data_IF_501115345579
#
_entry.id   IF_501115345579
#
_cell.length_a   1.000
_cell.length_b   1.000
_cell.length_c   1.000
_cell.angle_alpha   90.00
_cell.angle_beta   90.00
_cell.angle_gamma   90.00
#
_symmetry.space_group_name_H-M   'P 1'
#
loop_
_entity.id
_entity.type
_entity.pdbx_description
1 polymer ?
#
# COMPACT_ATOMS: atom_id res chain seq x y z
N UNK A 1 -1.26 -21.53 -6.16
CA UNK A 1 -1.39 -22.08 -4.91
C UNK A 1 -2.79 -21.77 -4.05
N UNK A 2 -3.36 -22.95 -3.83
CA UNK A 2 -4.26 -22.64 -2.32
C UNK A 2 -3.87 -22.97 -1.02
N UNK A 3 -3.29 -21.66 -0.27
CA UNK A 3 -2.55 -22.25 0.67
C UNK A 3 -3.52 -21.89 1.97
N UNK A 4 -3.77 -22.66 3.37
CA UNK A 4 -4.41 -22.35 4.08
C UNK A 4 -4.60 -21.16 5.21
N UNK A 5 -5.52 -20.45 5.49
CA UNK A 5 -5.42 -19.16 5.74
C UNK A 5 -4.76 -18.98 6.60
N UNK A 6 -3.70 -17.66 7.03
CA UNK A 6 -3.47 -17.27 8.07
C UNK A 6 -4.02 -16.46 8.83
N UNK A 7 -3.80 -17.54 10.00
CA UNK A 7 -4.22 -16.65 11.22
C UNK A 7 -4.12 -15.31 11.57
N UNK A 8 -4.54 -14.47 12.17
CA UNK A 8 -4.09 -13.25 12.46
C UNK A 8 -2.75 -13.50 13.81
N UNK A 9 -2.83 -14.78 14.43
CA UNK A 9 -1.98 -15.07 15.58
C UNK A 9 -0.71 -15.31 15.07
N UNK A 10 -0.38 -15.58 13.97
CA UNK A 10 1.08 -15.51 13.25
C UNK A 10 1.64 -13.83 12.88
N UNK A 11 0.98 -13.28 13.31
CA UNK A 11 1.71 -11.94 13.98
C UNK A 11 2.62 -12.07 15.14
N UNK A 12 2.52 -13.10 15.92
CA UNK A 12 3.16 -13.20 17.10
C UNK A 12 4.21 -14.42 16.83
N UNK A 13 5.28 -14.32 16.81
CA UNK A 13 7.00 -14.79 16.89
C UNK A 13 6.82 -14.77 18.12
N UNK A 14 6.66 -16.51 18.45
CA UNK A 14 6.77 -17.01 19.67
C UNK A 14 8.01 -16.69 20.76
N UNK A 15 9.05 -16.00 19.74
CA UNK A 15 10.23 -15.74 20.48
C UNK A 15 10.31 -14.12 20.11
N UNK A 16 9.68 -13.84 20.14
CA UNK A 16 10.08 -11.87 20.59
C UNK A 16 9.15 -11.26 21.24
N UNK A 17 9.46 -11.09 22.68
CA UNK A 17 8.50 -10.55 23.99
C UNK A 17 8.36 -8.88 23.22
N UNK A 18 9.00 -8.65 22.34
CA UNK A 18 8.79 -7.17 22.09
C UNK A 18 7.18 -7.13 21.71
N UNK A 19 7.70 -8.25 20.71
CA UNK A 19 6.29 -8.50 19.16
C UNK A 19 5.14 -9.00 20.32
N UNK A 20 5.39 -9.96 21.57
CA UNK A 20 4.42 -10.72 22.13
C UNK A 20 3.58 -9.55 23.12
N UNK A 21 2.99 -8.69 22.79
CA UNK A 21 1.94 -7.73 23.30
C UNK A 21 1.07 -8.32 22.72
N UNK A 22 -0.43 -8.09 23.50
CA UNK A 22 -1.97 -7.77 23.57
C UNK A 22 -1.89 -7.05 22.69
N UNK A 23 -1.23 -5.41 22.22
CA UNK A 23 -1.68 -4.46 21.33
C UNK A 23 -1.53 -4.95 19.98
N UNK A 24 -0.76 -5.70 19.72
CA UNK A 24 -0.51 -6.07 18.08
C UNK A 24 -1.61 -7.11 17.63
N UNK A 25 -2.08 -8.06 18.98
CA UNK A 25 -4.27 -8.61 18.44
C UNK A 25 -5.05 -7.62 18.37
N UNK A 26 -4.68 -6.37 18.74
CA UNK A 26 -6.06 -5.28 18.92
C UNK A 26 -5.86 -4.43 17.70
N UNK A 27 -4.74 -4.85 16.90
CA UNK A 27 -4.87 -3.77 15.60
C UNK A 27 -6.17 -4.37 14.60
N UNK A 28 -6.17 -5.38 14.69
CA UNK A 28 -7.28 -6.08 14.04
C UNK A 28 -8.33 -6.88 14.33
N UNK A 29 -8.44 -6.79 15.98
CA UNK A 29 -9.77 -7.32 17.04
C UNK A 29 -11.03 -6.79 15.93
N UNK A 30 -11.81 -7.83 16.26
CA UNK A 30 -13.23 -7.53 15.43
C UNK A 30 -13.70 -6.94 14.16
N UNK A 31 -12.25 -7.53 13.24
CA UNK A 31 -11.80 -7.10 11.83
C UNK A 31 -12.03 -8.33 11.21
N UNK A 32 -10.97 -9.12 11.26
CA UNK A 32 -10.99 -10.68 10.86
C UNK A 32 -10.28 -11.27 11.77
N UNK A 33 -10.33 -12.38 11.56
CA UNK A 33 -9.61 -13.66 12.00
C UNK A 33 -8.39 -14.49 11.11
N UNK A 34 -9.02 -14.64 10.33
CA UNK A 34 -7.56 -15.09 9.17
C UNK A 34 -7.56 -13.96 8.42
N UNK A 35 -6.20 -13.95 7.48
CA UNK A 35 -6.06 -13.25 6.18
C UNK A 35 -6.74 -14.42 4.79
N UNK A 36 -7.18 -13.17 4.19
CA UNK A 36 -7.31 -13.86 2.77
C UNK A 36 -6.45 -14.54 2.06
N UNK A 37 -7.12 -14.48 0.81
CA UNK A 37 -6.36 -15.65 -0.29
C UNK A 37 -5.22 -14.89 -0.45
N UNK A 38 -5.56 -13.21 -1.03
CA UNK A 38 -4.01 -12.47 -1.35
C UNK A 38 -2.98 -12.32 0.19
N UNK A 39 -3.90 -11.94 1.27
CA UNK A 39 -2.84 -11.50 1.82
C UNK A 39 -2.16 -12.89 2.33
N UNK A 40 -2.70 -13.91 2.89
CA UNK A 40 -2.09 -15.69 2.89
C UNK A 40 -1.12 -15.82 2.05
N UNK A 41 -1.17 -15.39 0.89
CA UNK A 41 0.10 -15.97 -0.09
C UNK A 41 0.98 -15.07 -0.34
N UNK A 42 0.96 -13.42 0.47
CA UNK A 42 1.72 -12.67 0.12
C UNK A 42 2.43 -12.70 1.92
N UNK A 43 1.52 -13.47 2.54
CA UNK A 43 2.10 -12.88 3.99
C UNK A 43 3.74 -13.14 4.51
N UNK A 44 4.00 -14.57 4.50
CA UNK A 44 5.50 -15.01 4.45
C UNK A 44 6.20 -13.86 3.97
N UNK A 45 6.48 -13.47 3.16
CA UNK A 45 7.56 -12.70 1.55
C UNK A 45 7.39 -11.28 2.77
N UNK A 46 5.70 -10.58 3.30
CA UNK A 46 5.92 -9.23 3.42
C UNK A 46 5.93 -9.23 4.85
N UNK A 47 5.72 -10.47 5.93
CA UNK A 47 6.01 -10.81 7.16
C UNK A 47 7.33 -10.79 7.74
N UNK A 48 7.55 -12.04 7.11
CA UNK A 48 9.15 -13.03 7.62
C UNK A 48 10.13 -12.44 6.16
N UNK A 49 10.58 -11.98 5.80
CA UNK A 49 11.65 -11.57 4.81
C UNK A 49 11.29 -10.06 4.68
N UNK A 50 12.69 -9.51 4.28
CA UNK A 50 13.37 -8.90 4.12
C UNK A 50 13.05 -8.00 2.31
N UNK A 51 12.61 -9.07 1.33
CA UNK A 51 12.86 -9.50 0.14
C UNK A 51 11.53 -7.74 -0.31
N UNK A 52 12.24 -7.31 -1.53
CA UNK A 52 11.41 -5.84 -2.29
C UNK A 52 9.93 -7.31 -2.22
N UNK A 53 8.78 -6.20 -2.42
CA UNK A 53 7.98 -6.95 -2.82
C UNK A 53 6.84 -6.09 -4.14
N UNK A 54 6.47 -6.42 -5.06
CA UNK A 54 5.30 -5.98 -6.21
C UNK A 54 4.00 -7.01 -5.55
N UNK A 55 2.84 -6.13 -5.40
CA UNK A 55 1.72 -6.89 -5.13
C UNK A 55 0.88 -6.69 -5.95
N UNK A 56 0.59 -6.86 -7.22
CA UNK A 56 -0.69 -6.69 -8.24
C UNK A 56 -1.44 -7.42 -7.64
N UNK A 57 -2.92 -7.48 -7.09
CA UNK A 57 -4.16 -7.26 -7.00
C UNK A 57 -5.38 -6.52 -7.00
N UNK A 58 -6.44 -6.90 -7.23
CA UNK A 58 -7.94 -5.61 -7.46
C UNK A 58 -8.09 -5.22 -6.42
N UNK A 59 -8.57 -3.85 -6.71
CA UNK A 59 -9.19 -3.23 -5.94
C UNK A 59 -10.43 -3.43 -4.74
N UNK A 60 -10.33 -3.55 -3.62
CA UNK A 60 -11.01 -4.53 -2.38
C UNK A 60 -10.08 -5.72 -1.73
N UNK A 61 -8.71 -6.09 -2.07
CA UNK A 61 -8.13 -7.22 -1.88
C UNK A 61 -7.69 -7.19 -0.81
N UNK A 62 -7.59 -6.11 0.08
CA UNK A 62 -6.89 -5.77 1.10
C UNK A 62 -5.40 -5.81 1.25
N UNK A 63 -5.14 -4.41 0.27
CA UNK A 63 -3.20 -4.56 -0.15
C UNK A 63 -2.70 -3.71 0.95
N UNK A 64 -3.67 -2.89 1.64
CA UNK A 64 -3.43 -2.15 2.74
C UNK A 64 -2.98 -3.12 3.47
N UNK A 65 -3.80 -4.03 4.03
CA UNK A 65 -2.98 -4.61 5.14
C UNK A 65 -1.86 -5.46 5.07
N UNK A 66 -1.71 -5.68 3.43
CA UNK A 66 0.01 -6.08 3.40
C UNK A 66 0.93 -5.21 3.33
N UNK A 67 0.38 -3.94 3.19
CA UNK A 67 1.30 -2.99 3.40
C UNK A 67 1.66 -2.56 4.94
N UNK A 68 0.73 -3.03 5.72
CA UNK A 68 0.66 -2.63 7.02
C UNK A 68 1.39 -4.21 7.75
N UNK A 69 1.59 -5.36 7.40
CA UNK A 69 2.09 -6.48 7.45
C UNK A 69 3.74 -6.04 7.08
N UNK A 70 3.93 -5.65 5.92
CA UNK A 70 5.23 -5.17 5.63
C UNK A 70 5.90 -4.22 6.99
N UNK A 71 5.04 -3.21 7.26
CA UNK A 71 5.41 -1.63 8.11
C UNK A 71 5.68 -2.77 9.58
N UNK A 72 4.85 -3.47 10.25
CA UNK A 72 5.11 -4.40 11.45
C UNK A 72 6.71 -4.93 10.98
N UNK A 73 6.67 -5.83 10.04
CA UNK A 73 8.10 -6.51 9.86
C UNK A 73 9.06 -5.03 10.06
N UNK A 74 9.24 -4.37 9.41
CA UNK A 74 10.20 -3.11 9.23
C UNK A 74 10.18 -2.65 10.83
N UNK A 75 9.12 -2.74 11.47
CA UNK A 75 9.39 -1.89 13.21
C UNK A 75 10.13 -2.96 13.69
N UNK A 76 9.86 -4.41 13.75
CA UNK A 76 10.44 -5.64 14.38
C UNK A 76 11.86 -5.51 14.45
N UNK A 77 12.17 -5.22 12.98
CA UNK A 77 13.61 -5.85 12.12
C UNK A 77 14.35 -4.46 12.52
N UNK A 78 14.01 -3.30 12.03
CA UNK A 78 14.48 -2.58 12.11
C UNK A 78 14.41 -0.82 13.18
N UNK A 79 14.43 -1.39 14.76
CA UNK A 79 14.38 -0.44 15.26
C UNK A 79 14.46 0.86 15.20
N UNK A 80 14.10 1.97 15.21
CA UNK A 80 14.56 3.31 14.98
C UNK A 80 14.72 3.66 13.17
N UNK A 81 14.14 2.38 12.79
CA UNK A 81 14.10 2.72 11.22
C UNK A 81 12.58 3.48 10.90
N UNK A 82 12.23 4.46 9.51
CA UNK A 82 11.32 4.94 9.54
C UNK A 82 10.37 4.36 7.63
N UNK A 83 9.30 4.34 8.33
CA UNK A 83 8.41 3.97 7.29
C UNK A 83 7.76 5.11 6.67
N UNK A 84 8.08 5.24 5.02
CA UNK A 84 7.68 5.95 4.17
C UNK A 84 6.27 5.49 3.15
N UNK A 85 5.76 5.71 3.29
CA UNK A 85 4.21 5.36 2.58
C UNK A 85 3.89 6.59 1.60
N UNK A 86 3.85 6.08 0.42
CA UNK A 86 3.77 7.10 -0.31
C UNK A 86 2.20 6.57 -1.66
N UNK A 87 1.48 7.77 -1.63
CA UNK A 87 0.02 7.59 -1.85
C UNK A 87 -0.10 8.62 -3.30
N UNK A 88 -0.61 8.61 -4.24
CA UNK A 88 -0.77 9.40 -5.68
C UNK A 88 -1.67 10.49 -5.22
N UNK A 89 -2.61 10.65 -4.17
CA UNK A 89 -3.56 11.58 -4.27
C UNK A 89 -3.35 11.96 -2.84
N UNK A 90 -3.80 13.27 -2.51
CA UNK A 90 -3.87 14.01 -1.33
C UNK A 90 -4.82 13.27 -0.40
N UNK A 91 -6.39 12.98 -1.16
CA UNK A 91 -7.37 12.30 -0.42
C UNK A 91 -6.89 10.96 0.07
N UNK A 92 -6.39 9.96 -0.44
CA UNK A 92 -5.66 8.42 -0.04
C UNK A 92 -4.54 9.08 1.42
N UNK A 93 -3.94 10.20 1.09
CA UNK A 93 -2.83 10.32 2.02
C UNK A 93 -3.65 10.87 3.54
N UNK A 94 -4.69 11.39 3.50
CA UNK A 94 -5.80 11.42 4.11
C UNK A 94 -6.62 10.72 5.14
N UNK A 95 -7.15 9.84 4.07
CA UNK A 95 -7.49 8.74 4.33
C UNK A 95 -6.75 7.54 4.72
N UNK A 96 -5.76 7.37 4.90
CA UNK A 96 -4.82 6.57 5.66
C UNK A 96 -4.00 6.95 6.80
N UNK A 97 -3.66 8.31 7.40
CA UNK A 97 -3.13 9.15 7.91
C UNK A 97 -4.71 9.20 9.04
N UNK A 98 -6.15 9.17 9.14
CA UNK A 98 -7.37 8.81 9.23
C UNK A 98 -7.02 7.31 9.71
N UNK A 99 -7.18 6.50 9.08
CA UNK A 99 -7.20 5.14 9.45
C UNK A 99 -5.77 4.53 10.26
N UNK A 100 -4.68 5.11 10.53
CA UNK A 100 -3.75 5.05 11.19
C UNK A 100 -3.24 5.61 12.32
N UNK A 101 -4.12 6.65 12.48
CA UNK A 101 -3.82 7.25 13.84
C UNK A 101 -4.80 6.53 14.76
N UNK A 102 -5.91 5.87 14.64
CA UNK A 102 -6.76 5.33 15.43
C UNK A 102 -5.77 3.38 15.35
N UNK A 103 -5.39 3.46 14.62
CA UNK A 103 -4.54 1.96 14.33
C UNK A 103 -3.28 2.18 14.92
N UNK A 104 -2.21 2.34 14.23
CA UNK A 104 -0.89 2.41 14.72
C UNK A 104 -0.17 3.06 15.34
N UNK A 105 -1.10 4.72 15.39
CA UNK A 105 -0.17 5.43 16.66
C UNK A 105 -0.96 5.24 18.28
N UNK A 106 -2.25 4.69 18.02
CA UNK A 106 -3.00 4.44 19.21
C UNK A 106 -2.28 2.69 19.95
N UNK A 107 -2.48 1.71 19.41
CA UNK A 107 -2.21 0.33 19.97
C UNK A 107 -0.66 0.39 19.55
N UNK A 108 0.35 1.22 18.53
CA UNK A 108 2.07 0.52 19.01
C UNK A 108 2.63 1.49 19.22
N UNK A 109 1.65 2.87 19.72
CA UNK A 109 2.36 4.10 19.87
C UNK A 109 3.77 4.82 18.85
N UNK A 110 3.55 4.34 17.54
CA UNK A 110 3.77 4.99 16.70
C UNK A 110 3.20 6.42 15.98
N UNK A 111 4.97 7.30 15.89
CA UNK A 111 4.51 8.59 15.02
C UNK A 111 4.20 9.01 14.00
N UNK A 112 2.80 9.34 13.42
CA UNK A 112 2.50 9.20 12.10
C UNK A 112 2.72 11.18 11.90
N UNK A 113 2.95 10.88 10.58
CA UNK A 113 3.55 12.27 9.92
C UNK A 113 2.35 12.12 8.34
N UNK A 114 1.98 13.20 8.24
CA UNK A 114 1.20 13.82 6.81
C UNK A 114 2.25 14.76 6.43
N UNK A 115 2.67 14.27 4.84
CA UNK A 115 3.57 15.22 4.16
C UNK A 115 3.06 15.76 2.84
N UNK A 116 2.09 16.63 2.35
CA UNK A 116 1.59 16.79 1.33
C UNK A 116 1.98 18.12 0.51
N UNK A 117 1.36 19.09 -0.08
CA UNK A 117 1.14 20.14 -0.99
C UNK A 117 0.72 21.20 0.37
N UNK A 118 -0.15 20.58 0.99
CA UNK A 118 -1.07 21.66 1.74
C UNK A 118 -0.34 21.60 3.16
N UNK A 119 0.19 20.42 3.81
CA UNK A 119 0.39 20.32 5.02
C UNK A 119 2.48 19.75 4.35
N UNK A 120 2.75 20.94 5.10
CA UNK A 120 4.57 20.60 5.14
C UNK A 120 5.10 20.79 6.84
N UNK A 121 5.23 19.57 7.68
CA UNK A 121 5.41 19.23 9.08
C UNK A 121 6.89 19.83 9.04
N UNK A 122 7.31 20.61 10.25
CA UNK A 122 8.75 20.86 10.81
C UNK A 122 9.96 19.65 10.80
N UNK A 123 11.04 19.95 11.10
CA UNK A 123 11.96 19.57 11.07
C UNK A 123 11.85 18.31 12.29
N UNK A 124 11.49 18.73 13.35
CA UNK A 124 11.54 17.68 14.65
C UNK A 124 10.52 16.84 14.44
N UNK A 125 9.03 17.45 13.68
CA UNK A 125 8.26 16.72 13.67
C UNK A 125 8.73 15.14 12.33
N UNK A 126 9.42 15.44 11.15
CA UNK A 126 10.38 14.61 10.38
C UNK A 126 10.98 13.51 11.38
N UNK A 127 11.52 14.40 12.19
CA UNK A 127 13.26 13.70 12.61
C UNK A 127 12.07 12.67 13.78
N UNK A 128 11.40 13.25 14.18
CA UNK A 128 10.57 12.46 15.35
C UNK A 128 9.59 11.40 14.93
N UNK A 129 9.67 11.18 13.80
CA UNK A 129 8.50 9.96 13.07
C UNK A 129 8.84 8.92 12.60
N UNK A 130 7.95 7.81 13.37
CA UNK A 130 7.92 6.76 12.70
C UNK A 130 7.74 6.01 11.20
N UNK A 131 6.47 6.75 10.80
CA UNK A 131 5.68 6.77 9.87
C UNK A 131 5.43 8.73 9.02
N UNK A 132 6.00 8.21 7.91
CA UNK A 132 5.64 9.43 6.86
C UNK A 132 4.91 8.96 5.96
N UNK A 133 3.53 9.38 5.64
CA UNK A 133 2.64 8.84 4.56
C UNK A 133 2.45 10.97 3.68
N UNK A 134 2.90 10.19 2.35
CA UNK A 134 3.15 11.87 1.65
C UNK A 134 2.67 11.48 0.35
N UNK A 135 2.90 12.72 -0.76
CA UNK A 135 2.55 12.22 -2.01
C UNK A 135 4.26 12.58 -2.89
N UNK A 136 4.26 11.62 -4.15
CA UNK A 136 5.57 11.36 -4.68
C UNK A 136 6.16 12.85 -4.68
N UNK A 137 5.59 13.97 -5.10
CA UNK A 137 6.32 15.29 -5.26
C UNK A 137 6.79 15.49 -4.09
N UNK A 138 6.36 15.47 -2.66
CA UNK A 138 6.77 15.81 -1.70
C UNK A 138 7.80 14.95 -1.26
N UNK A 139 7.87 14.13 -1.12
CA UNK A 139 9.22 12.99 -0.85
C UNK A 139 10.08 12.99 -1.90
N UNK A 140 9.80 13.21 -3.25
CA UNK A 140 10.96 13.53 -4.28
C UNK A 140 11.80 15.08 -3.85
N UNK A 141 11.03 15.92 -3.52
CA UNK A 141 11.52 17.09 -3.03
C UNK A 141 12.61 17.04 -1.88
N UNK A 142 11.97 16.50 -1.02
CA UNK A 142 12.71 16.12 0.61
C UNK A 142 13.80 15.04 0.39
N UNK A 143 13.95 14.09 -0.56
CA UNK A 143 14.89 12.87 -0.40
C UNK A 143 16.23 13.55 -1.64
N UNK A 144 15.50 14.81 -2.11
CA UNK A 144 16.83 14.71 -2.86
C UNK A 144 18.12 15.88 -2.31
N UNK A 145 17.86 15.87 -0.67
CA UNK A 145 18.91 16.42 0.08
C UNK A 145 19.15 15.65 0.98
N UNK A 146 19.11 13.83 0.94
CA UNK A 146 19.63 13.15 1.63
C UNK A 146 20.52 13.05 2.98
N UNK A 147 21.60 13.77 1.99
CA UNK A 147 23.06 14.07 3.25
C UNK A 147 22.72 14.67 4.53
N UNK A 148 21.57 16.02 4.07
CA UNK A 148 21.73 17.01 5.24
C UNK A 148 20.55 16.44 6.17
N UNK A 149 20.01 15.38 5.87
CA UNK A 149 18.68 14.67 6.69
C UNK A 149 19.00 13.47 7.00
N UNK A 150 19.34 13.35 8.18
CA UNK A 150 18.81 12.44 8.87
C UNK A 150 18.17 11.25 8.93
N UNK A 151 16.83 11.67 8.70
CA UNK A 151 15.46 10.89 8.76
C UNK A 151 15.35 10.04 7.22
N UNK A 152 15.97 11.19 6.17
CA UNK A 152 15.78 9.99 5.26
C UNK A 152 16.72 9.12 5.10
N UNK A 153 17.92 8.78 5.76
CA UNK A 153 19.34 7.62 5.84
C UNK A 153 18.87 6.99 6.74
N UNK A 154 17.62 6.67 7.44
CA UNK A 154 17.31 6.51 8.15
C UNK A 154 15.60 5.03 7.73
N UNK A 155 15.06 5.70 6.81
CA UNK A 155 14.12 5.19 6.17
C UNK A 155 14.92 3.52 5.55
N UNK A 156 14.14 2.90 6.28
CA UNK A 156 14.21 1.17 6.63
C UNK A 156 12.59 0.54 5.53
N UNK A 157 11.96 1.19 5.11
CA UNK A 157 11.10 0.57 4.40
C UNK A 157 10.08 2.04 3.46
N UNK A 158 9.94 1.77 2.04
CA UNK A 158 8.98 2.47 1.24
C UNK A 158 7.94 1.76 0.55
N UNK A 159 6.71 2.37 0.77
CA UNK A 159 5.60 1.76 -0.06
C UNK A 159 5.14 2.71 -0.81
N UNK A 160 4.55 2.20 -1.94
CA UNK A 160 4.03 2.89 -3.12
C UNK A 160 2.98 2.26 -3.50
N UNK A 161 1.77 3.46 -3.03
CA UNK A 161 0.51 2.58 -3.19
C UNK A 161 0.35 2.77 -5.01
N UNK A 162 -0.88 2.29 -5.35
CA UNK A 162 -1.01 2.72 -6.65
C UNK A 162 -0.07 3.00 -7.98
N UNK A 163 1.09 2.04 -7.78
CA UNK A 163 2.17 2.24 -8.68
C UNK A 163 2.05 1.63 -10.31
N UNK A 164 0.90 1.27 -10.51
CA UNK A 164 0.14 1.52 -12.41
C UNK A 164 0.24 2.94 -12.83
N UNK A 165 0.37 3.30 -11.82
CA UNK A 165 0.01 5.10 -11.99
C UNK A 165 1.26 5.94 -12.96
N UNK A 166 2.46 4.61 -13.25
CA UNK A 166 3.49 4.82 -13.37
C UNK A 166 3.41 5.35 -14.88
N UNK A 167 2.64 4.48 -15.63
CA UNK A 167 2.41 5.25 -17.31
C UNK A 167 1.72 6.52 -17.18
N UNK A 168 1.46 7.59 -16.27
CA UNK A 168 0.78 9.17 -16.60
C UNK A 168 1.82 10.28 -15.86
N UNK A 169 1.41 11.00 -16.20
CA UNK A 169 2.31 12.03 -15.82
C UNK A 169 3.58 11.87 -14.32
N UNK A 170 2.53 11.38 -13.88
CA UNK A 170 3.67 11.10 -12.38
C UNK A 170 4.80 10.05 -12.16
N UNK A 171 4.69 9.46 -13.58
CA UNK A 171 5.66 7.90 -13.25
C UNK A 171 6.97 8.73 -13.52
N UNK A 172 7.89 9.80 -13.77
CA UNK A 172 9.26 10.18 -13.89
C UNK A 172 9.53 10.38 -12.24
N UNK A 173 8.62 10.74 -11.51
CA UNK A 173 8.63 10.98 -10.32
C UNK A 173 9.37 9.99 -9.48
N UNK A 174 8.07 9.09 -9.67
CA UNK A 174 7.83 7.86 -8.98
C UNK A 174 9.43 7.01 -9.24
N UNK A 175 9.50 6.82 -10.76
CA UNK A 175 11.08 5.81 -11.18
C UNK A 175 12.11 6.82 -10.53
N UNK A 176 12.00 7.90 -10.39
CA UNK A 176 13.37 8.79 -9.62
C UNK A 176 13.00 8.63 -8.24
N UNK A 177 12.23 8.46 -7.31
CA UNK A 177 12.34 8.03 -5.82
C UNK A 177 12.78 6.48 -5.70
N UNK A 178 12.22 5.44 -6.99
CA UNK A 178 13.21 4.36 -6.29
C UNK A 178 14.64 4.03 -6.94
N UNK A 179 15.29 4.85 -7.82
CA UNK A 179 16.28 4.74 -8.16
C UNK A 179 17.40 5.33 -6.83
N UNK A 180 16.84 7.04 -6.82
CA UNK A 180 17.43 7.14 -5.09
C UNK A 180 17.04 6.55 -4.31
N UNK A 181 16.32 6.00 -3.57
CA UNK A 181 15.87 5.43 -2.74
C UNK A 181 16.93 3.67 -2.42
N UNK A 182 16.95 3.29 -3.65
CA UNK A 182 18.16 2.48 -3.77
C UNK A 182 19.71 2.87 -3.70
N UNK A 183 19.77 3.84 -4.37
CA UNK A 183 21.51 4.74 -4.39
C UNK A 183 21.48 4.86 -2.96
N UNK A 184 20.40 5.26 -1.77
CA UNK A 184 20.99 5.77 -0.50
C UNK A 184 21.02 4.47 0.02
N UNK A 185 20.12 3.06 -0.29
CA UNK A 185 20.66 1.96 0.18
C UNK A 185 21.78 1.69 0.03
N UNK A 186 22.53 1.42 -0.98
CA UNK A 186 23.75 1.22 -1.26
C UNK A 186 24.68 2.22 -0.53
N UNK A 187 24.62 3.59 -0.79
CA UNK A 187 25.48 4.61 0.02
C UNK A 187 25.84 4.60 1.23
N UNK A 188 24.23 4.20 2.18
CA UNK A 188 24.40 4.10 3.85
C UNK A 188 24.92 2.84 4.29
N UNK A 189 25.24 1.74 3.07
CA UNK A 189 24.78 0.51 3.53
C UNK A 189 24.12 -0.06 4.72
N UNK A 190 22.95 0.71 4.56
CA UNK A 190 21.18 0.50 5.10
C UNK A 190 20.18 -0.03 4.20
N UNK A 191 19.76 -1.75 4.00
CA UNK A 191 18.93 -1.86 3.12
C UNK A 191 17.63 -1.00 3.45
N UNK A 192 17.22 -0.48 2.34
CA UNK A 192 15.83 -0.03 2.05
C UNK A 192 15.03 -0.60 1.74
N UNK A 193 13.89 -1.38 1.78
CA UNK A 193 12.80 -1.81 1.36
C UNK A 193 12.35 -1.57 0.32
N UNK A 194 11.45 -1.98 -0.73
CA UNK A 194 10.69 -1.22 -1.27
C UNK A 194 9.32 -2.67 -1.49
N UNK A 195 8.37 -1.76 -1.26
CA UNK A 195 6.60 -2.79 -1.72
C UNK A 195 5.65 -1.67 -2.70
N UNK A 196 5.28 -2.24 -3.48
CA UNK A 196 4.93 -1.59 -4.51
C UNK A 196 3.56 -2.69 -4.70
N UNK A 197 2.28 -1.67 -3.93
CA UNK A 197 1.22 -1.73 -4.64
C UNK A 197 0.09 -1.28 -5.73
N UNK A 198 -0.29 -2.66 -6.58
CA UNK A 198 -1.29 -2.25 -7.48
C UNK A 198 -2.79 -2.65 -7.92
N UNK A 199 -3.06 -2.45 -8.93
CA UNK A 199 -4.00 -3.43 -9.01
C UNK A 199 -3.43 -4.59 -10.08
N UNK A 200 -4.42 -5.74 -11.12
CA UNK A 200 -3.27 -6.47 -11.56
C UNK A 200 -2.26 -5.85 -13.15
N UNK A 201 -1.33 -6.40 -12.66
CA UNK A 201 -0.66 -5.82 -13.76
C UNK A 201 -0.18 -6.80 -15.11
N UNK A 202 -0.19 -6.01 -16.25
CA UNK A 202 0.29 -6.75 -17.41
C UNK A 202 1.47 -7.23 -17.66
N UNK A 203 2.50 -6.38 -17.27
CA UNK A 203 4.07 -6.23 -17.53
C UNK A 203 4.52 -6.58 -16.19
N UNK A 204 4.04 -7.28 -15.41
CA UNK A 204 4.29 -7.43 -13.91
C UNK A 204 6.19 -7.80 -13.59
N UNK A 205 6.93 -8.79 -14.46
CA UNK A 205 8.22 -8.80 -14.44
C UNK A 205 9.02 -7.70 -14.74
N UNK A 206 8.90 -6.46 -15.56
CA UNK A 206 9.42 -5.58 -15.71
C UNK A 206 9.55 -4.63 -14.33
N UNK A 207 8.17 -4.22 -13.97
CA UNK A 207 8.19 -3.54 -12.78
C UNK A 207 9.35 -4.00 -11.42
N UNK A 208 8.93 -5.49 -11.47
CA UNK A 208 9.62 -6.17 -10.77
C UNK A 208 11.28 -6.35 -10.55
N UNK A 209 11.82 -6.41 -11.67
CA UNK A 209 12.89 -5.87 -11.96
C UNK A 209 13.44 -4.55 -11.91
N UNK A 210 13.20 -3.56 -11.93
CA UNK A 210 12.84 -2.60 -11.67
C UNK A 210 12.52 -2.07 -10.29
N UNK A 211 11.84 -2.44 -9.40
CA UNK A 211 11.94 -2.55 -8.15
C UNK A 211 13.31 -3.32 -7.33
N UNK A 212 13.64 -3.95 -8.14
CA UNK A 212 14.91 -4.93 -7.76
C UNK A 212 14.37 -6.29 -7.10
N UNK A 213 13.64 -6.83 -7.49
CA UNK A 213 13.01 -7.91 -7.08
C UNK A 213 13.69 -8.99 -7.61
N UNK A 214 14.24 -10.16 -6.99
CA UNK A 214 14.99 -10.97 -6.94
C UNK A 214 14.21 -12.10 -7.86
N UNK A 215 14.74 -12.78 -9.02
CA UNK A 215 13.71 -13.77 -9.98
C UNK A 215 14.16 -15.28 -8.60
N UNK A 216 13.23 -15.34 -7.82
CA UNK A 216 13.61 -16.69 -7.29
C UNK A 216 12.35 -17.35 -7.56
N UNK A 217 12.10 -18.55 -7.71
CA UNK A 217 11.22 -19.74 -8.17
C UNK A 217 10.80 -20.10 -6.93
N UNK A 218 9.62 -20.00 -6.42
CA UNK A 218 8.82 -20.47 -5.17
C UNK A 218 8.24 -19.18 -4.28
N UNK A 219 7.74 -19.89 -3.10
CA UNK A 219 6.90 -19.05 -2.10
C UNK A 219 8.15 -17.82 -1.58
N UNK A 220 9.56 -17.73 -2.00
CA UNK A 220 10.02 -16.33 -1.51
C UNK A 220 10.01 -15.41 -2.24
N UNK A 221 9.78 -15.54 -4.18
CA UNK A 221 9.27 -14.75 -4.69
C UNK A 221 8.31 -13.69 -4.40
N UNK A 222 9.08 -12.41 -4.51
CA UNK A 222 8.76 -10.64 -4.20
C UNK A 222 7.76 -10.56 -5.30
N UNK A 223 7.65 -11.44 -6.40
CA UNK A 223 6.61 -10.83 -6.91
C UNK A 223 4.95 -11.43 -7.06
N UNK A 224 3.90 -10.74 -6.81
CA UNK A 224 2.59 -11.19 -6.60
C UNK A 224 1.96 -9.99 -7.51
N UNK A 225 1.11 -11.29 -8.65
CA UNK A 225 0.40 -10.92 -9.74
C UNK A 225 -1.22 -11.71 -9.74
N UNK A 226 -2.22 -11.28 -8.77
CA UNK A 226 -3.56 -11.90 -9.14
C UNK A 226 -4.21 -11.48 -9.94
N UNK A 227 -4.85 -12.52 -10.61
CA UNK A 227 -6.40 -12.30 -11.23
C UNK A 227 -7.01 -11.72 -10.42
N UNK A 228 -8.52 -10.70 -11.33
CA UNK A 228 -9.60 -10.45 -11.13
C UNK A 228 -10.31 -11.40 -10.09
N UNK A 229 -10.19 -12.47 -10.16
CA UNK A 229 -11.00 -13.75 -9.69
C UNK A 229 -10.78 -14.03 -8.52
N UNK A 230 -9.83 -13.49 -7.81
CA UNK A 230 -9.42 -13.76 -6.47
C UNK A 230 -9.99 -12.18 -4.88
N UNK A 231 -10.49 -11.55 -6.26
CA UNK A 231 -11.85 -10.44 -4.86
C UNK A 231 -12.37 -11.22 -4.54
N UNK A 232 -11.82 -10.54 -3.00
CA UNK A 232 -13.07 -11.41 -2.17
C UNK A 232 -14.36 -11.41 -2.19
N UNK A 233 -14.77 -9.93 -2.22
CA UNK A 233 -16.25 -10.00 -3.33
C UNK A 233 -16.60 -9.21 -4.76
N UNK A 234 -17.06 -10.05 -5.14
CA UNK A 234 -17.45 -10.47 -6.58
C UNK A 234 -17.47 -8.91 -7.15
N UNK A 235 -17.29 -8.54 -8.39
CA UNK A 235 -17.93 -7.41 -8.91
C UNK A 235 -18.21 -7.51 -10.06
N UNK A 236 -19.70 -7.71 -10.30
CA UNK A 236 -20.10 -7.55 -11.59
C UNK A 236 -20.44 -6.57 -12.63
N UNK A 237 -20.21 -6.45 -13.65
CA UNK A 237 -20.24 -5.35 -14.35
C UNK A 237 -21.15 -5.45 -15.68
N UNK A 238 -21.84 -3.98 -15.88
CA UNK A 238 -23.44 -3.84 -16.19
C UNK A 238 -22.58 -2.98 -17.56
N UNK A 239 -22.69 -3.25 -18.54
CA UNK A 239 -22.20 -2.00 -19.59
C UNK A 239 -23.47 -2.00 -21.05
N UNK A 240 -24.14 -0.76 -21.13
CA UNK A 240 -24.66 -0.42 -21.80
C UNK A 240 -24.87 1.00 -22.56
N UNK A 241 -24.89 1.01 -24.25
CA UNK A 241 -24.52 2.28 -24.84
C UNK A 241 -26.02 2.88 -25.21
N UNK A 242 -25.63 4.40 -24.96
CA UNK A 242 -26.94 5.05 -24.99
C UNK A 242 -26.35 5.81 -26.21
N UNK A 243 -27.33 5.92 -27.61
CA UNK A 243 -27.15 7.08 -28.64
C UNK A 243 -27.66 8.27 -28.26
N UNK A 244 -26.44 9.33 -29.08
CA UNK A 244 -27.03 10.55 -28.99
C UNK A 244 -25.54 11.47 -29.29
N UNK A 245 -25.77 12.66 -30.10
CA UNK A 245 -24.99 13.20 -30.99
C UNK A 245 -24.40 14.66 -29.93
N UNK A 246 -25.31 15.16 -29.18
CA UNK A 246 -24.83 16.32 -28.03
C UNK A 246 -24.88 15.34 -26.32
N UNK A 247 -23.97 16.06 -25.78
CA UNK A 247 -23.38 15.34 -24.43
C UNK A 247 -24.70 15.68 -23.39
N UNK A 248 -25.71 16.49 -23.48
CA UNK A 248 -26.69 17.07 -22.44
C UNK A 248 -27.81 16.14 -22.92
N UNK A 249 -28.55 16.12 -24.19
CA UNK A 249 -29.62 15.25 -24.28
C UNK A 249 -29.54 13.64 -24.17
N UNK A 250 -28.04 13.48 -24.40
CA UNK A 250 -27.40 11.90 -24.47
C UNK A 250 -27.61 11.83 -22.51
N UNK A 251 -27.41 12.34 -21.65
CA UNK A 251 -27.24 12.47 -20.52
C UNK A 251 -28.57 12.65 -19.93
N UNK A 252 -29.78 13.01 -20.37
CA UNK A 252 -30.47 13.12 -20.30
C UNK A 252 -31.22 11.34 -19.98
N UNK A 253 -31.27 10.72 -21.18
CA UNK A 253 -31.05 9.20 -21.51
C UNK A 253 -31.21 8.89 -20.87
N UNK A 254 -29.87 8.49 -20.23
CA UNK A 254 -29.74 7.64 -18.78
C UNK A 254 -30.26 8.10 -17.61
N UNK A 255 -30.81 9.27 -16.99
CA UNK A 255 -31.39 8.64 -16.05
C UNK A 255 -32.58 7.52 -15.78
N UNK A 256 -33.29 7.26 -16.49
CA UNK A 256 -34.43 6.17 -16.41
C UNK A 256 -33.33 4.64 -16.33
N UNK A 257 -32.76 4.38 -17.18
CA UNK A 257 -32.00 3.47 -17.40
C UNK A 257 -30.99 3.53 -15.79
N UNK A 258 -30.15 4.33 -15.39
CA UNK A 258 -30.06 4.30 -14.27
C UNK A 258 -30.62 3.77 -13.11
N UNK A 259 -31.66 4.97 -13.15
CA UNK A 259 -32.67 3.98 -11.99
C UNK A 259 -33.18 2.95 -12.00
N UNK A 260 -33.59 2.33 -13.23
CA UNK A 260 -33.47 1.03 -13.30
C UNK A 260 -32.91 -0.35 -12.88
N UNK A 261 -31.39 0.25 -13.18
CA UNK A 261 -30.13 -0.38 -12.99
C UNK A 261 -30.03 -0.61 -11.38
N UNK A 262 -30.48 0.98 -10.82
CA UNK A 262 -30.09 0.96 -9.20
C UNK A 262 -30.98 0.08 -8.51
N UNK A 263 -32.34 0.22 -9.27
CA UNK A 263 -33.53 -0.77 -8.36
C UNK A 263 -33.40 -2.28 -8.44
N UNK A 264 -32.65 -2.75 -9.77
CA UNK A 264 -32.85 -3.78 -10.40
C UNK A 264 -31.19 -4.36 -9.82
N UNK A 265 -30.51 -4.01 -9.07
CA UNK A 265 -28.85 -4.50 -8.80
C UNK A 265 -28.73 -3.58 -7.36
N UNK A 266 -29.59 -3.29 -6.66
CA UNK A 266 -28.97 -2.14 -5.79
C UNK A 266 -30.11 -2.24 -4.50
N UNK A 267 -31.12 -2.92 -4.25
CA UNK A 267 -32.54 -3.04 -3.49
C UNK A 267 -32.19 -2.93 -2.53
N UNK A 268 -32.58 -1.33 -2.18
CA UNK A 268 -32.44 -1.07 -0.68
C UNK A 268 -31.42 -1.23 -0.50
N UNK A 269 -30.65 -1.09 -0.86
CA UNK A 269 -29.04 -0.53 -0.30
C UNK A 269 -28.27 0.98 -0.40
N UNK A 270 -27.64 1.11 -0.05
CA UNK A 270 -26.73 2.88 -0.84
C UNK A 270 -26.08 2.56 -2.23
N UNK A 271 -26.84 3.37 -3.12
CA UNK A 271 -25.94 3.51 -4.11
C UNK A 271 -25.40 4.70 -4.58
N UNK A 272 -23.87 4.20 -5.22
CA UNK A 272 -22.71 5.88 -5.54
C UNK A 272 -23.27 6.13 -7.33
#
# INVERSE_FOLDING_TARGET
LDLPPVPRQALFPPDNPELGREEFFKLYEGKFEFFNKVQTQAFDTLFHSESNVLLGAPTGSGKTISAELAMLAAFRDHPGGKVIYIAPLKALVRERIEDWKHKLCVVLNKKLVELTGDYTPDMRALQGADIIVCTPEKWDGISRNWQARSYVTKVSLVVIDEIHLLGADRGPILEVIVSRMRFISTRTERPVRIVGLSTALANANDLADWLGIEKQEGPKSGLFNFKPSVRPVPLECHIQGYPGKFYCPRMATMNKPTYAAIRTHSPEKPAL
#
